data_IF_460706395863
#
_entry.id   IF_460706395863
#
_cell.length_a   1.000
_cell.length_b   1.000
_cell.length_c   1.000
_cell.angle_alpha   90.00
_cell.angle_beta   90.00
_cell.angle_gamma   90.00
#
_symmetry.space_group_name_H-M   'P 1'
#
loop_
_entity.id
_entity.type
_entity.pdbx_description
1 polymer ?
#
# COMPACT_ATOMS: atom_id res chain seq x y z
N UNK A 1 -5.68 8.75 2.21
CA UNK A 1 -4.78 7.28 1.75
C UNK A 1 -3.48 6.59 2.20
N UNK A 2 -2.65 7.93 2.24
CA UNK A 2 -1.11 7.35 2.55
C UNK A 2 -1.13 6.38 3.88
N UNK A 3 -1.57 7.05 4.97
CA UNK A 3 -1.40 6.95 6.04
C UNK A 3 -1.58 5.13 6.44
N UNK A 4 -3.35 4.76 5.76
CA UNK A 4 -3.73 4.08 5.94
C UNK A 4 -3.23 2.33 5.33
N UNK A 5 -2.45 2.77 3.93
CA UNK A 5 -2.04 1.88 3.10
C UNK A 5 -0.15 1.51 4.01
N UNK A 6 0.31 2.86 5.01
CA UNK A 6 1.48 2.28 5.60
C UNK A 6 1.06 1.77 6.78
N UNK A 7 -0.06 2.12 7.73
CA UNK A 7 -0.36 1.29 9.12
C UNK A 7 -0.72 -0.09 8.59
N UNK A 8 -1.34 -0.42 7.29
CA UNK A 8 -1.56 -1.68 6.69
C UNK A 8 -0.24 -2.61 6.39
N UNK A 9 0.62 -1.67 5.75
CA UNK A 9 1.66 -2.44 5.25
C UNK A 9 2.64 -3.15 6.62
N UNK A 10 2.76 -2.35 7.62
CA UNK A 10 3.43 -1.95 8.58
C UNK A 10 2.92 -3.46 9.80
N UNK A 11 1.41 -3.32 9.78
CA UNK A 11 1.17 -4.83 10.45
C UNK A 11 1.23 -6.28 9.90
N UNK A 12 1.17 -5.88 8.19
CA UNK A 12 1.63 -7.36 7.48
C UNK A 12 3.02 -7.86 7.64
N UNK A 13 3.83 -6.63 7.82
CA UNK A 13 5.12 -7.04 8.41
C UNK A 13 5.96 -7.24 9.40
N UNK A 14 5.27 -7.18 10.38
CA UNK A 14 4.69 -7.15 11.50
C UNK A 14 4.26 -8.68 12.21
N UNK A 15 2.88 -8.98 11.49
CA UNK A 15 2.05 -10.11 11.93
C UNK A 15 1.87 -11.10 10.82
N UNK A 16 2.98 -11.16 10.12
CA UNK A 16 2.86 -11.97 8.51
C UNK A 16 2.33 -13.60 9.00
N UNK A 17 2.87 -13.94 9.86
CA UNK A 17 2.05 -15.54 10.46
C UNK A 17 0.54 -15.33 10.26
N UNK A 18 0.28 -14.49 11.28
CA UNK A 18 -0.98 -14.47 11.50
C UNK A 18 -2.24 -14.03 10.15
N UNK A 19 -1.29 -13.30 8.99
CA UNK A 19 -2.49 -12.93 7.35
C UNK A 19 -2.14 -14.72 7.05
N UNK A 20 -0.81 -15.02 7.60
CA UNK A 20 -0.80 -16.38 6.11
C UNK A 20 -1.98 -18.01 7.01
N UNK A 21 -1.78 -17.61 8.60
CA UNK A 21 -2.89 -18.61 9.27
C UNK A 21 -4.04 -17.95 8.98
N UNK A 22 -4.50 -17.12 8.71
CA UNK A 22 -6.11 -16.21 8.41
C UNK A 22 -6.34 -16.40 6.53
N UNK A 23 -5.01 -17.09 5.71
CA UNK A 23 -5.52 -17.17 4.75
C UNK A 23 -5.52 -16.09 3.95
N UNK A 24 -5.10 -14.80 4.69
CA UNK A 24 -5.43 -13.52 3.84
C UNK A 24 -3.96 -12.65 3.12
N UNK A 25 -2.92 -13.20 3.53
CA UNK A 25 -1.80 -13.35 2.73
C UNK A 25 -1.87 -12.89 1.25
N UNK A 26 -2.00 -13.77 0.28
CA UNK A 26 -2.15 -13.32 -0.76
C UNK A 26 -2.96 -11.71 -1.16
N UNK A 27 -4.58 -11.65 -0.67
CA UNK A 27 -5.49 -10.73 -0.89
C UNK A 27 -4.80 -9.66 0.06
N UNK A 28 -3.68 -9.61 0.73
CA UNK A 28 -3.20 -8.37 1.22
C UNK A 28 -1.70 -7.65 0.60
N UNK A 29 -1.25 -8.75 0.07
CA UNK A 29 -0.47 -8.33 -1.05
C UNK A 29 -0.93 -7.81 -2.73
N UNK A 30 -2.23 -8.55 -2.39
CA UNK A 30 -2.75 -7.56 -3.94
C UNK A 30 -3.50 -6.23 -3.51
N UNK A 31 -4.06 -6.33 -2.38
CA UNK A 31 -4.34 -4.97 -2.05
C UNK A 31 -3.35 -3.96 -1.83
N UNK A 32 -2.31 -4.10 -1.45
CA UNK A 32 -1.36 -3.18 -1.06
C UNK A 32 -0.88 -2.93 -2.36
N UNK A 33 -1.08 -3.69 -3.38
CA UNK A 33 -0.54 -2.77 -4.66
C UNK A 33 -0.96 -1.88 -5.19
N UNK A 34 -2.48 -1.58 -5.17
CA UNK A 34 -3.50 -1.15 -5.59
C UNK A 34 -3.33 0.41 -5.53
N UNK A 35 -2.95 0.71 -4.14
CA UNK A 35 -2.78 2.32 -3.79
C UNK A 35 -1.22 3.13 -3.89
N UNK A 36 -0.45 1.92 -3.88
CA UNK A 36 1.01 2.11 -4.30
C UNK A 36 1.42 2.57 -5.77
N UNK A 37 0.30 1.66 -6.81
CA UNK A 37 0.15 1.81 -8.08
C UNK A 37 -0.29 3.64 -8.09
N UNK A 38 -1.33 3.63 -7.77
CA UNK A 38 -2.00 5.59 -7.83
C UNK A 38 -0.95 6.08 -6.94
N UNK A 39 -0.25 6.14 -5.87
CA UNK A 39 1.09 6.89 -5.57
C UNK A 39 1.94 6.71 -6.67
N UNK A 40 2.50 5.83 -7.72
CA UNK A 40 3.14 6.05 -8.61
C UNK A 40 2.39 6.32 -9.49
N UNK A 41 1.46 6.88 -10.18
CA UNK A 41 0.82 7.50 -10.75
C UNK A 41 0.67 9.13 -10.57
N UNK A 42 0.71 9.19 -9.15
CA UNK A 42 0.48 10.82 -8.72
C UNK A 42 1.72 11.19 -8.59
N UNK A 43 2.94 10.97 -8.97
CA UNK A 43 4.02 11.35 -8.50
C UNK A 43 4.59 11.84 -10.05
N UNK A 44 4.57 12.77 -10.33
CA UNK A 44 5.71 13.58 -11.14
C UNK A 44 7.18 13.87 -11.26
N UNK A 45 8.63 12.90 -11.10
CA UNK A 45 9.73 13.10 -10.67
C UNK A 45 10.26 14.48 -11.34
N UNK A 46 9.73 14.66 -12.44
CA UNK A 46 10.44 15.99 -14.04
C UNK A 46 10.21 17.25 -13.05
N UNK A 47 8.96 17.21 -12.08
CA UNK A 47 7.90 18.53 -12.19
C UNK A 47 8.07 18.57 -10.54
N UNK A 48 8.99 17.71 -9.96
CA UNK A 48 8.90 17.36 -8.17
C UNK A 48 7.36 17.47 -7.47
N UNK A 49 6.04 16.85 -8.35
CA UNK A 49 4.79 17.43 -8.47
C UNK A 49 4.18 16.44 -7.77
N UNK A 50 3.69 16.24 -6.87
CA UNK A 50 2.20 15.07 -6.15
C UNK A 50 0.85 15.58 -6.10
N UNK A 51 0.27 14.79 -6.71
CA UNK A 51 -1.36 15.45 -6.54
C UNK A 51 -1.76 14.50 -5.58
N UNK A 52 -2.77 14.85 -4.34
CA UNK A 52 -2.87 14.54 -3.41
C UNK A 52 -4.09 14.40 -2.93
N UNK A 53 -4.93 14.54 -4.28
CA UNK A 53 -6.30 14.73 -3.91
C UNK A 53 -6.62 14.79 -5.79
N UNK A 54 -7.70 14.12 -5.83
CA UNK A 54 -8.40 14.07 -7.40
C UNK A 54 -10.10 14.65 -7.13
#
# INVERSE_FOLDING_TARGET
MSFSSWVLNYGFLKFTDAYTSAGQKDMMCDMVKWPLEYFKKCWIPDQQTLYVQV
#
